data_IF_828209748724
#
_entry.id   IF_828209748724
#
_cell.length_a   1.000
_cell.length_b   1.000
_cell.length_c   1.000
_cell.angle_alpha   90.00
_cell.angle_beta   90.00
_cell.angle_gamma   90.00
#
_symmetry.space_group_name_H-M   'P 1'
#
loop_
_entity.id
_entity.type
_entity.pdbx_description
1 polymer ?
#
# COMPACT_ATOMS: atom_id res chain seq x y z
N UNK A 1 -61.98 -45.47 11.48
CA UNK A 1 -60.78 -45.57 12.21
C UNK A 1 -59.72 -44.54 11.04
N UNK A 2 -60.41 -44.68 9.96
CA UNK A 2 -59.39 -43.49 9.26
C UNK A 2 -59.15 -41.83 9.02
N UNK A 3 -60.10 -41.28 10.68
CA UNK A 3 -60.30 -39.63 10.30
C UNK A 3 -58.13 -39.46 11.35
N UNK A 4 -58.69 -40.70 12.37
CA UNK A 4 -57.44 -40.43 13.46
C UNK A 4 -55.85 -40.86 12.97
N UNK A 5 -55.84 -41.46 11.92
CA UNK A 5 -54.25 -41.99 11.23
C UNK A 5 -53.77 -40.40 10.30
N UNK A 6 -54.85 -39.66 9.79
CA UNK A 6 -54.56 -38.37 9.04
C UNK A 6 -54.50 -37.28 9.91
N UNK A 7 -54.91 -37.33 11.04
CA UNK A 7 -54.57 -36.19 12.29
C UNK A 7 -53.60 -36.43 12.49
N UNK A 8 -52.75 -37.42 12.88
CA UNK A 8 -51.59 -37.87 13.54
C UNK A 8 -50.36 -37.31 12.44
N UNK A 9 -50.72 -37.96 11.30
CA UNK A 9 -49.86 -37.84 9.85
C UNK A 9 -49.46 -36.34 9.81
N UNK A 10 -50.82 -35.43 10.01
CA UNK A 10 -51.15 -34.16 9.67
C UNK A 10 -49.68 -33.42 10.82
N UNK A 11 -50.48 -33.96 12.06
CA UNK A 11 -49.49 -33.18 13.30
C UNK A 11 -48.18 -32.85 13.15
N UNK A 12 -47.32 -34.49 12.67
CA UNK A 12 -46.49 -35.10 12.39
C UNK A 12 -45.39 -33.95 11.52
N UNK A 13 -46.40 -33.75 10.53
CA UNK A 13 -45.56 -32.80 9.32
C UNK A 13 -45.49 -31.74 9.73
N UNK A 14 -46.18 -30.98 10.62
CA UNK A 14 -45.96 -29.66 11.31
C UNK A 14 -45.02 -29.90 11.81
N UNK A 15 -44.76 -31.03 12.88
CA UNK A 15 -43.44 -30.50 13.77
C UNK A 15 -42.48 -30.87 13.04
N UNK A 16 -42.63 -31.33 11.94
CA UNK A 16 -41.30 -31.15 10.90
C UNK A 16 -40.53 -29.76 10.03
N UNK A 17 -41.56 -29.18 10.00
CA UNK A 17 -41.47 -28.19 9.43
C UNK A 17 -41.60 -27.28 10.32
N UNK A 18 -41.70 -27.09 11.97
CA UNK A 18 -40.93 -26.03 12.60
C UNK A 18 -39.23 -26.27 13.32
N UNK A 19 -39.04 -27.22 13.12
CA UNK A 19 -37.53 -27.32 13.27
C UNK A 19 -36.23 -27.30 12.32
N UNK A 20 -36.95 -26.83 10.75
CA UNK A 20 -36.18 -26.37 10.22
C UNK A 20 -35.13 -24.97 9.88
N UNK A 21 -36.62 -24.18 11.04
CA UNK A 21 -36.37 -22.58 11.30
C UNK A 21 -35.17 -22.13 12.38
N UNK A 22 -34.29 -23.16 12.72
CA UNK A 22 -33.28 -22.75 13.69
C UNK A 22 -32.42 -23.24 13.59
N UNK A 23 -32.12 -23.00 11.90
CA UNK A 23 -30.41 -22.95 11.25
C UNK A 23 -29.80 -21.46 11.38
N UNK A 24 -30.40 -20.80 12.30
CA UNK A 24 -29.13 -19.27 12.64
C UNK A 24 -28.22 -19.38 13.27
N UNK A 25 -27.11 -19.86 12.57
CA UNK A 25 -25.58 -20.39 13.18
C UNK A 25 -25.61 -19.04 12.81
N UNK A 26 -25.56 -17.86 14.41
CA UNK A 26 -24.37 -17.23 14.23
C UNK A 26 -23.57 -17.39 13.58
N UNK A 27 -22.92 -16.90 12.48
CA UNK A 27 -21.38 -16.74 11.88
C UNK A 27 -20.84 -15.63 13.38
N UNK A 28 -19.97 -16.38 13.74
CA UNK A 28 -19.31 -15.49 14.57
C UNK A 28 -18.06 -14.66 13.80
N UNK A 29 -18.76 -13.78 13.38
CA UNK A 29 -17.94 -12.85 12.16
C UNK A 29 -16.36 -12.53 12.70
N UNK A 30 -16.08 -13.13 13.82
CA UNK A 30 -15.07 -12.78 14.38
C UNK A 30 -14.63 -11.50 14.53
N UNK A 31 -13.75 -10.81 15.46
CA UNK A 31 -13.65 -9.45 15.99
C UNK A 31 -13.33 -8.70 14.36
N UNK A 32 -13.93 -7.80 13.75
CA UNK A 32 -13.53 -7.08 12.69
C UNK A 32 -12.20 -6.29 12.98
N UNK A 33 -11.22 -6.75 12.59
CA UNK A 33 -10.10 -5.96 12.66
C UNK A 33 -9.48 -5.31 11.59
N UNK A 34 -9.90 -3.74 11.67
CA UNK A 34 -9.87 -3.00 10.13
C UNK A 34 -8.09 -3.18 9.84
N UNK A 35 -8.46 -3.15 7.99
CA UNK A 35 -7.50 -3.35 7.67
C UNK A 35 -6.23 -2.30 7.49
N UNK A 36 -4.87 -2.73 7.91
CA UNK A 36 -3.64 -1.80 8.05
C UNK A 36 -3.57 -0.89 6.56
N UNK A 37 -3.48 0.45 6.89
CA UNK A 37 -3.46 1.17 5.91
C UNK A 37 -1.95 1.24 5.07
N UNK A 38 -1.75 1.43 4.18
CA UNK A 38 -0.46 1.42 3.56
C UNK A 38 0.35 1.94 3.92
N UNK A 39 0.41 3.43 3.71
CA UNK A 39 0.60 4.54 4.67
C UNK A 39 1.28 4.75 6.07
N UNK A 40 0.35 3.80 7.41
CA UNK A 40 0.56 3.32 8.25
C UNK A 40 2.20 2.60 8.55
N UNK A 41 2.55 2.03 6.86
CA UNK A 41 3.42 0.80 7.14
C UNK A 41 5.06 1.85 6.38
N UNK A 42 4.57 2.49 6.20
CA UNK A 42 5.59 3.83 4.59
C UNK A 42 5.98 4.68 5.77
N UNK A 43 4.87 5.07 6.62
CA UNK A 43 5.33 6.84 7.66
C UNK A 43 6.65 5.65 8.44
N UNK A 44 7.52 7.52 8.81
CA UNK A 44 8.71 7.47 9.00
C UNK A 44 9.99 7.64 8.84
N UNK A 45 11.16 7.43 8.95
CA UNK A 45 12.54 7.95 8.33
C UNK A 45 13.19 6.56 7.63
N UNK A 46 13.63 6.80 6.20
CA UNK A 46 14.08 6.15 5.33
C UNK A 46 15.71 6.64 4.90
N UNK A 47 16.56 5.47 4.68
CA UNK A 47 17.89 6.24 4.19
C UNK A 47 17.90 5.37 2.97
N UNK A 48 19.03 5.59 2.25
CA UNK A 48 18.97 4.50 1.16
C UNK A 48 19.61 3.37 1.18
N UNK A 49 19.74 2.63 0.68
CA UNK A 49 20.33 1.21 0.65
C UNK A 49 20.98 1.17 -0.70
N UNK A 50 20.35 1.32 -1.75
CA UNK A 50 20.55 1.13 -3.03
C UNK A 50 19.82 2.30 -4.13
N UNK A 51 19.94 3.28 -5.39
CA UNK A 51 19.65 3.35 -6.20
C UNK A 51 20.21 3.07 -7.27
N UNK A 52 18.95 2.67 -8.19
CA UNK A 52 19.54 2.26 -9.75
C UNK A 52 18.72 2.84 -10.90
N UNK A 53 19.52 3.77 -11.87
CA UNK A 53 18.95 4.31 -12.78
C UNK A 53 18.71 3.24 -13.75
N UNK A 54 17.25 3.13 -14.42
CA UNK A 54 17.37 2.27 -15.65
C UNK A 54 17.06 3.14 -17.30
N UNK A 55 17.15 2.95 -18.17
CA UNK A 55 16.84 3.13 -19.56
C UNK A 55 15.72 2.86 -19.81
N UNK A 56 14.41 2.98 -20.04
CA UNK A 56 13.17 2.68 -20.08
C UNK A 56 13.26 2.59 -21.78
N UNK A 57 14.48 2.66 -22.60
CA UNK A 57 13.98 3.01 -24.00
C UNK A 57 14.54 1.16 -24.38
N UNK A 58 15.35 0.73 -23.53
CA UNK A 58 16.68 -0.41 -24.04
C UNK A 58 17.12 -1.44 -22.53
N UNK A 59 15.81 -1.07 -21.73
CA UNK A 59 16.34 -1.81 -20.02
C UNK A 59 17.72 -2.05 -19.87
N UNK A 60 18.31 -0.64 -20.04
CA UNK A 60 20.02 -0.52 -19.52
C UNK A 60 19.74 -0.46 -18.38
N UNK A 61 20.65 -0.61 -17.37
CA UNK A 61 20.13 -0.38 -15.55
C UNK A 61 21.81 0.39 -15.28
N UNK A 62 21.92 1.09 -14.42
CA UNK A 62 23.27 1.51 -13.72
C UNK A 62 23.17 2.27 -12.40
N UNK A 63 23.98 1.38 -11.54
CA UNK A 63 23.55 1.40 -10.03
C UNK A 63 24.30 3.13 -9.60
N UNK A 64 23.78 3.54 -9.31
CA UNK A 64 24.44 5.32 -8.38
C UNK A 64 24.18 5.44 -7.17
N UNK A 65 24.14 4.42 -6.53
CA UNK A 65 24.16 4.53 -4.85
C UNK A 65 25.48 5.35 -4.29
N UNK A 66 26.86 4.58 -4.90
CA UNK A 66 28.15 5.42 -4.47
C UNK A 66 28.49 6.64 -5.33
N UNK A 67 27.54 6.73 -6.23
CA UNK A 67 28.09 8.33 -7.10
C UNK A 67 27.29 9.24 -6.43
N UNK A 68 28.67 10.28 -7.06
CA UNK A 68 27.78 11.89 -6.11
C UNK A 68 27.30 12.06 -4.96
N UNK A 69 27.42 11.28 -3.89
CA UNK A 69 26.72 10.89 -2.43
C UNK A 69 25.48 10.62 -2.21
N UNK A 70 24.46 10.09 -3.19
CA UNK A 70 23.57 9.84 -3.47
C UNK A 70 23.46 9.06 -1.96
N UNK A 71 24.55 7.91 -1.32
CA UNK A 71 24.29 7.55 -0.23
C UNK A 71 23.95 7.84 0.89
N UNK A 72 23.95 9.48 0.88
CA UNK A 72 23.94 10.17 1.40
C UNK A 72 22.28 10.53 1.76
N UNK A 73 21.40 10.26 1.06
CA UNK A 73 19.81 10.58 1.10
C UNK A 73 19.11 9.27 1.98
N UNK A 74 18.30 10.55 2.59
CA UNK A 74 17.32 10.44 3.22
C UNK A 74 16.16 11.09 3.28
N UNK A 75 14.94 10.24 3.46
CA UNK A 75 13.28 11.00 3.41
C UNK A 75 12.65 10.25 4.77
N UNK A 76 11.67 11.44 4.87
CA UNK A 76 11.23 11.82 6.44
C UNK A 76 9.59 12.12 5.93
N UNK A 77 9.03 10.53 6.05
CA UNK A 77 7.48 10.53 6.03
C UNK A 77 6.77 10.59 6.90
N UNK A 78 6.21 12.06 7.67
CA UNK A 78 6.09 12.25 8.56
C UNK A 78 4.62 11.81 8.57
N UNK A 79 3.90 11.58 9.99
CA UNK A 79 2.37 11.08 10.43
C UNK A 79 2.36 11.75 11.44
N UNK A 80 0.23 12.02 11.74
CA UNK A 80 0.20 12.66 12.81
C UNK A 80 -0.10 11.01 13.92
N UNK A 81 -0.86 11.86 14.90
CA UNK A 81 -1.02 10.87 16.67
C UNK A 81 -1.97 9.66 15.35
N UNK A 82 -2.86 9.57 14.78
CA UNK A 82 -3.62 8.84 14.06
C UNK A 82 -2.79 8.09 13.08
N UNK A 83 -2.09 8.33 12.72
CA UNK A 83 -1.03 7.01 11.55
C UNK A 83 -1.51 8.29 10.11
N UNK A 84 -1.98 9.08 9.99
CA UNK A 84 -2.14 9.45 8.79
C UNK A 84 -1.04 10.52 8.65
N UNK A 85 -0.69 10.37 6.86
CA UNK A 85 0.31 11.10 6.02
C UNK A 85 -0.03 12.62 6.78
N UNK A 86 1.14 13.49 6.84
CA UNK A 86 1.43 15.06 6.98
C UNK A 86 2.49 15.66 6.02
N UNK A 87 3.77 15.53 6.67
CA UNK A 87 4.76 16.44 5.84
C UNK A 87 5.79 14.76 5.15
N UNK A 88 6.39 15.82 4.25
CA UNK A 88 7.48 14.53 4.15
C UNK A 88 8.98 15.81 4.60
N UNK A 89 10.51 15.42 4.20
CA UNK A 89 11.44 16.15 3.68
C UNK A 89 12.49 15.00 3.20
N UNK A 90 13.37 15.90 2.71
CA UNK A 90 14.62 14.93 2.09
C UNK A 90 15.67 15.46 2.45
N UNK A 91 16.66 14.97 2.62
CA UNK A 91 18.05 15.60 3.07
C UNK A 91 19.02 14.35 2.58
N UNK A 92 20.44 15.16 2.24
CA UNK A 92 21.46 14.51 1.44
C UNK A 92 21.62 14.50 0.07
N UNK A 93 22.11 13.95 -0.79
CA UNK A 93 22.21 14.27 -2.01
C UNK A 93 21.00 12.77 -3.16
N UNK A 94 20.43 13.94 -3.98
CA UNK A 94 19.17 12.63 -4.72
C UNK A 94 19.69 13.06 -5.95
N UNK A 95 18.97 12.45 -7.35
CA UNK A 95 18.72 12.97 -8.63
C UNK A 95 17.71 13.95 -8.12
N UNK A 96 17.90 15.15 -8.80
CA UNK A 96 17.38 16.68 -8.52
C UNK A 96 15.39 16.37 -9.01
N UNK A 97 15.13 15.35 -8.98
CA UNK A 97 14.09 15.04 -9.20
C UNK A 97 12.70 14.84 -8.09
N UNK A 98 13.17 14.96 -7.26
CA UNK A 98 12.36 14.52 -5.72
C UNK A 98 12.45 16.06 -5.13
N UNK A 99 11.18 16.59 -5.02
CA UNK A 99 10.90 18.02 -4.04
C UNK A 99 12.21 17.91 -2.59
N UNK A 100 12.10 19.14 -1.53
CA UNK A 100 13.20 18.65 -0.79
C UNK A 100 12.18 18.54 0.25
N UNK A 101 10.85 19.07 0.20
CA UNK A 101 10.28 19.62 1.68
C UNK A 101 8.50 19.48 0.96
N UNK A 102 7.57 19.50 2.10
CA UNK A 102 6.02 19.62 1.50
C UNK A 102 5.15 18.59 2.00
N UNK A 103 4.07 18.34 1.74
CA UNK A 103 3.26 17.20 2.02
C UNK A 103 3.30 16.30 1.05
N UNK A 104 3.26 14.64 2.21
CA UNK A 104 2.54 13.27 1.55
C UNK A 104 1.51 12.91 1.68
N UNK A 105 1.12 11.66 0.73
CA UNK A 105 -0.39 11.18 0.84
C UNK A 105 -0.10 9.88 -0.03
N UNK A 106 -1.28 8.70 -0.40
CA UNK A 106 -0.91 7.72 -1.11
C UNK A 106 -1.87 8.06 -2.32
N UNK A 107 -2.50 7.59 -3.41
CA UNK A 107 -3.49 7.70 -4.40
C UNK A 107 -4.47 6.48 -3.43
N UNK A 108 -3.94 5.71 -3.06
CA UNK A 108 -5.37 4.74 -2.27
C UNK A 108 -4.42 4.21 -1.08
N UNK A 109 -5.15 4.62 0.22
CA UNK A 109 -4.53 3.69 1.36
C UNK A 109 -4.50 2.17 1.67
N UNK A 110 -5.09 1.61 0.50
CA UNK A 110 -4.75 -0.06 0.23
C UNK A 110 -4.38 0.06 -0.61
N UNK A 111 -4.06 -1.74 -0.38
CA UNK A 111 -3.69 -2.71 -1.53
C UNK A 111 -4.70 -2.64 -2.47
N UNK A 112 -4.39 -2.06 -3.94
CA UNK A 112 -5.68 -2.22 -5.15
C UNK A 112 -5.92 -3.58 -5.22
N UNK A 113 -7.24 -4.27 -5.56
CA UNK A 113 -7.75 -5.46 -5.88
C UNK A 113 -7.16 -5.40 -7.14
N UNK A 114 -6.96 -4.19 -8.10
CA UNK A 114 -6.62 -5.22 -9.32
C UNK A 114 -4.76 -5.34 -9.69
N UNK A 115 -4.29 -5.43 -8.87
CA UNK A 115 -3.05 -5.84 -8.78
C UNK A 115 -1.91 -4.24 -9.48
N UNK A 116 -2.87 -3.32 -9.27
CA UNK A 116 -1.95 -1.85 -9.58
C UNK A 116 -1.00 -1.43 -8.54
N UNK A 117 0.14 -0.76 -8.97
CA UNK A 117 0.92 -0.78 -7.84
C UNK A 117 0.36 1.15 -7.08
N UNK A 118 0.42 0.53 -6.03
CA UNK A 118 0.18 2.18 -5.65
C UNK A 118 1.02 3.00 -5.40
N UNK A 119 0.61 4.66 -5.37
CA UNK A 119 1.24 5.88 -5.73
C UNK A 119 1.67 6.70 -4.51
N UNK A 120 2.99 6.66 -3.64
CA UNK A 120 3.09 7.96 -2.55
C UNK A 120 3.32 9.43 -3.86
N UNK A 121 2.48 9.86 -3.38
CA UNK A 121 2.03 11.29 -3.68
C UNK A 121 2.88 12.58 -2.87
N UNK A 122 3.89 13.19 -3.47
CA UNK A 122 4.75 14.38 -3.19
C UNK A 122 4.35 15.59 -3.43
N UNK A 123 3.69 16.22 -2.84
CA UNK A 123 2.87 17.58 -3.10
C UNK A 123 3.94 18.39 -2.65
N UNK A 124 4.63 19.55 -2.97
CA UNK A 124 5.56 21.01 -2.90
C UNK A 124 4.93 22.58 -3.68
N UNK A 125 5.74 23.30 -3.32
CA UNK A 125 5.50 24.64 -3.62
C UNK A 125 5.83 24.44 -5.49
N UNK A 126 6.84 23.42 -5.93
CA UNK A 126 7.00 22.87 -7.44
C UNK A 126 5.94 22.30 -8.27
N UNK A 127 5.23 21.40 -7.35
CA UNK A 127 4.01 20.77 -7.87
C UNK A 127 4.11 19.64 -7.05
N UNK A 128 3.38 18.74 -7.45
CA UNK A 128 3.24 17.25 -7.30
C UNK A 128 3.86 16.11 -7.58
N UNK A 129 5.21 15.53 -7.35
CA UNK A 129 5.78 13.92 -7.59
C UNK A 129 5.25 12.91 -7.26
N UNK A 130 4.72 11.85 -8.49
CA UNK A 130 3.85 10.84 -7.81
C UNK A 130 5.03 9.99 -8.04
N UNK A 131 5.39 9.10 -7.86
CA UNK A 131 6.47 7.68 -7.04
C UNK A 131 5.23 6.41 -6.79
N UNK A 132 5.95 5.46 -7.89
CA UNK A 132 5.45 3.95 -8.01
C UNK A 132 5.66 3.40 -6.22
N UNK A 133 4.88 2.92 -5.99
CA UNK A 133 5.52 1.58 -4.75
C UNK A 133 5.92 0.57 -5.28
N UNK A 134 7.34 -0.08 -5.27
CA UNK A 134 7.10 -1.14 -5.65
C UNK A 134 7.31 -2.41 -4.54
N UNK A 135 7.64 -1.99 -3.76
CA UNK A 135 8.11 -2.66 -2.61
C UNK A 135 6.98 -1.89 -1.17
N UNK A 136 6.61 -2.75 -0.42
CA UNK A 136 6.28 -1.94 0.76
C UNK A 136 6.22 -2.91 2.16
N UNK A 137 7.12 -1.75 3.37
CA UNK A 137 7.56 -2.45 4.35
C UNK A 137 6.85 -3.87 5.00
N UNK A 138 7.74 -4.33 5.32
CA UNK A 138 7.44 -5.62 5.51
C UNK A 138 8.12 -6.07 7.07
N UNK A 139 8.35 -7.64 7.20
CA UNK A 139 9.48 -7.58 8.31
C UNK A 139 11.05 -7.82 8.03
N UNK A 140 11.46 -7.31 6.50
CA UNK A 140 12.76 -6.74 6.36
C UNK A 140 12.69 -5.62 6.23
N UNK A 141 11.81 -4.87 6.77
CA UNK A 141 11.60 -2.73 7.19
C UNK A 141 12.69 -2.46 5.90
N UNK A 142 12.01 -2.56 4.42
CA UNK A 142 12.55 -1.82 3.28
C UNK A 142 11.11 -1.16 2.40
N UNK A 143 11.59 -0.57 2.67
CA UNK A 143 10.32 0.40 1.51
C UNK A 143 11.40 0.97 -0.44
N UNK A 144 10.42 0.50 -1.13
CA UNK A 144 10.64 0.78 -2.46
C UNK A 144 10.08 1.56 -3.27
N UNK A 145 10.40 2.59 -4.03
CA UNK A 145 9.50 3.26 -5.24
C UNK A 145 10.75 3.89 -6.22
N UNK A 146 9.53 3.81 -7.44
CA UNK A 146 10.09 3.86 -8.81
C UNK A 146 9.78 5.66 -9.65
N UNK A 147 10.50 6.21 -9.41
CA UNK A 147 10.14 7.45 -9.92
C UNK A 147 10.58 7.73 -11.34
N UNK A 148 9.59 7.70 -12.50
CA UNK A 148 9.63 7.52 -13.91
C UNK A 148 9.96 8.81 -14.64
N UNK A 149 10.53 9.30 -15.09
CA UNK A 149 10.76 10.37 -16.02
C UNK A 149 9.87 10.16 -18.01
N UNK A 150 9.30 10.89 -17.76
CA UNK A 150 8.51 10.75 -18.87
C UNK A 150 8.69 11.95 -20.17
N UNK A 151 8.85 11.70 -21.94
CA UNK A 151 9.00 12.54 -22.49
C UNK A 151 7.85 12.42 -23.53
N UNK A 152 7.27 13.25 -24.06
CA UNK A 152 5.89 13.34 -24.49
C UNK A 152 5.17 11.41 -24.41
N UNK A 153 4.69 11.87 -23.18
CA UNK A 153 3.93 10.75 -22.65
C UNK A 153 4.64 9.32 -22.80
N UNK A 154 5.62 9.10 -23.00
CA UNK A 154 6.55 7.94 -22.66
C UNK A 154 7.73 7.99 -21.95
N UNK A 155 7.94 6.72 -20.74
CA UNK A 155 8.96 6.74 -19.93
C UNK A 155 10.16 6.82 -20.85
N UNK A 156 11.30 7.51 -20.50
CA UNK A 156 12.43 7.45 -20.99
C UNK A 156 13.27 7.04 -20.03
N UNK A 157 13.47 7.54 -18.96
CA UNK A 157 14.24 7.25 -17.85
C UNK A 157 13.71 7.04 -16.61
N UNK A 158 14.03 5.59 -15.36
CA UNK A 158 13.02 5.96 -14.25
C UNK A 158 14.76 5.73 -12.94
N UNK A 159 14.26 5.53 -12.14
CA UNK A 159 14.89 5.82 -10.65
C UNK A 159 14.45 4.79 -9.41
N UNK A 160 15.21 3.50 -9.31
CA UNK A 160 14.26 2.78 -8.27
C UNK A 160 14.81 3.00 -7.21
N UNK A 161 14.59 3.45 -6.36
CA UNK A 161 14.99 3.72 -4.57
C UNK A 161 14.38 2.58 -4.12
N UNK A 162 15.91 1.81 -3.22
CA UNK A 162 15.80 0.87 -2.23
C UNK A 162 15.89 1.59 -0.74
N UNK A 163 15.19 1.34 -0.11
CA UNK A 163 15.38 2.08 1.33
C UNK A 163 15.71 1.33 2.44
N UNK A 164 16.00 1.69 3.40
CA UNK A 164 15.74 1.06 4.74
C UNK A 164 14.89 1.94 5.82
N UNK A 165 14.29 0.89 7.30
CA UNK A 165 13.88 2.03 7.85
C UNK A 165 15.18 2.62 8.67
N UNK A 166 15.40 3.52 8.61
CA UNK A 166 16.61 4.09 9.85
C UNK A 166 15.87 4.02 11.53
N UNK A 167 16.48 3.02 12.74
CA UNK A 167 16.00 3.45 14.06
C UNK A 167 15.88 4.02 14.97
#
# INVERSE_FOLDING_TARGET
MRTKNNLLISLLLIAISVMGLCSCSTVDDGSYVDPIRLYEKIGGKWVLNSVTQTDETNAKTMVLTSLLDFDTFVIHLDQDSKGEPTTFSVEGNAPELLPLKGTWTMDNPFVKSDGMASQLLLKSESGEQSLTITTVPGANKTLEFKLIRQVNGKPFVSYTYNLMQAE
#
